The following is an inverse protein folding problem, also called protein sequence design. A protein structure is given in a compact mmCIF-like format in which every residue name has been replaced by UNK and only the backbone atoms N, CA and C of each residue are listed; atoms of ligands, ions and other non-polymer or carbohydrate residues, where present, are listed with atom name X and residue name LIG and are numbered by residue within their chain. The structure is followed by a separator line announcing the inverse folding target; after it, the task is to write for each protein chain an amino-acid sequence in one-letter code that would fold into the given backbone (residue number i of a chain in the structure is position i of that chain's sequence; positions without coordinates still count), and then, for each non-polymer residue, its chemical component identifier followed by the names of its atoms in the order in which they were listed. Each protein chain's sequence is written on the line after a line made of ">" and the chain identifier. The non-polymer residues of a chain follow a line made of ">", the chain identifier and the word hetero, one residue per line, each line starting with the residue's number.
data_IF_815665215742
#
_entry.id   IF_815665215742
#
_cell.length_a   1.000
_cell.length_b   1.000
_cell.length_c   1.000
_cell.angle_alpha   90.00
_cell.angle_beta   90.00
_cell.angle_gamma   90.00
#
_symmetry.space_group_name_H-M   'P 1'
#
loop_
_entity.id
_entity.type
_entity.pdbx_description
1 polymer ?
#
# COMPACT_ATOMS: atom_id res chain seq x y z
N UNK A 1 -2.71 -1.04 19.33
CA UNK A 1 -1.88 -0.81 19.04
C UNK A 1 -0.68 -0.43 19.18
N UNK A 2 0.29 -1.24 19.73
CA UNK A 2 1.37 -0.93 20.69
C UNK A 2 2.57 -0.07 19.58
N UNK A 3 3.14 0.74 20.19
CA UNK A 3 4.11 1.46 18.93
C UNK A 3 5.53 1.24 19.24
N UNK A 4 6.53 1.07 18.49
CA UNK A 4 7.56 0.92 19.10
C UNK A 4 8.24 2.42 19.24
N UNK A 5 9.02 2.46 20.13
CA UNK A 5 9.22 4.13 20.33
C UNK A 5 10.80 4.51 19.60
N UNK A 6 10.78 3.75 19.23
CA UNK A 6 12.14 4.19 18.09
C UNK A 6 11.90 4.38 16.70
N UNK A 7 11.00 4.28 15.98
CA UNK A 7 10.13 4.54 14.90
C UNK A 7 9.22 4.92 14.54
N UNK A 8 9.07 5.66 13.89
CA UNK A 8 7.90 6.41 13.32
C UNK A 8 7.02 5.59 13.04
N UNK A 9 5.19 6.18 13.69
CA UNK A 9 4.09 5.22 13.75
C UNK A 9 4.30 5.17 12.35
N UNK A 10 3.95 6.38 11.18
CA UNK A 10 3.77 6.03 9.67
C UNK A 10 4.68 4.47 8.91
N UNK A 11 5.60 4.59 9.47
CA UNK A 11 6.29 3.27 8.77
C UNK A 11 6.23 2.23 9.74
N UNK A 12 5.63 1.83 10.78
CA UNK A 12 5.03 0.66 11.69
C UNK A 12 3.80 0.54 10.85
N UNK A 13 3.13 1.36 10.76
CA UNK A 13 1.40 1.25 9.27
C UNK A 13 1.85 0.80 8.42
N UNK A 14 3.13 1.51 7.42
CA UNK A 14 3.22 1.00 6.41
C UNK A 14 3.49 -0.65 6.27
N UNK A 15 4.48 -0.90 7.36
CA UNK A 15 5.05 -2.10 7.40
C UNK A 15 3.70 -2.97 7.55
N UNK A 16 2.88 -2.98 8.28
CA UNK A 16 1.91 -3.37 8.59
C UNK A 16 0.92 -3.70 6.66
N UNK A 17 0.66 -2.62 5.83
CA UNK A 17 0.09 -2.53 4.85
C UNK A 17 0.71 -2.95 3.64
N UNK A 18 2.08 -3.16 3.74
CA UNK A 18 3.58 -3.86 3.17
C UNK A 18 2.85 -5.35 3.35
N UNK A 19 2.83 -5.91 4.49
CA UNK A 19 2.50 -7.23 4.40
C UNK A 19 1.15 -7.68 4.16
N UNK A 20 0.04 -7.02 4.30
CA UNK A 20 -1.43 -7.25 3.87
C UNK A 20 -1.06 -7.65 2.44
N UNK A 21 -0.84 -6.39 1.64
CA UNK A 21 -0.63 -6.18 0.12
C UNK A 21 0.20 -7.88 -0.42
N UNK A 22 1.83 -7.74 0.27
CA UNK A 22 2.48 -9.16 -0.04
C UNK A 22 1.58 -10.35 0.15
N UNK A 23 0.76 -10.56 1.15
CA UNK A 23 0.44 -11.55 2.08
C UNK A 23 -1.07 -12.05 0.93
N UNK A 24 -1.76 -11.42 0.59
CA UNK A 24 -2.84 -10.98 -0.42
C UNK A 24 -3.88 -10.89 0.08
N UNK A 25 -4.14 -10.12 1.56
CA UNK A 25 -5.00 -9.61 2.02
C UNK A 25 -5.67 -8.05 1.83
N UNK A 26 -4.82 -7.49 0.44
CA UNK A 26 -5.28 -6.75 -0.21
C UNK A 26 -4.80 -7.38 -0.82
N UNK A 27 -5.16 -7.96 -2.32
CA UNK A 27 -5.19 -8.50 -3.79
C UNK A 27 -4.61 -7.52 -4.57
N UNK A 28 -3.85 -7.72 -5.80
CA UNK A 28 -3.38 -6.38 -6.74
C UNK A 28 -4.98 -6.02 -7.40
N UNK A 29 -5.33 -4.89 -7.37
CA UNK A 29 -6.60 -4.53 -7.71
C UNK A 29 -7.46 -3.74 -6.83
N UNK A 30 -7.39 -4.12 -6.07
CA UNK A 30 -7.85 -3.48 -4.35
C UNK A 30 -8.36 -2.73 -4.24
N UNK A 31 -9.01 -1.78 -3.81
CA UNK A 31 -9.11 -0.42 -3.64
C UNK A 31 -8.30 -0.18 -1.74
N UNK A 32 -7.21 0.11 -1.53
CA UNK A 32 -6.93 0.73 -0.39
C UNK A 32 -7.75 1.40 0.55
N UNK A 33 -7.73 1.08 2.00
CA UNK A 33 -8.77 2.21 2.97
C UNK A 33 -7.90 3.60 2.96
N UNK A 34 -8.94 4.58 3.18
CA UNK A 34 -8.51 5.95 2.36
C UNK A 34 -7.84 6.85 3.82
N UNK A 35 -7.94 7.75 3.78
CA UNK A 35 -6.92 8.52 5.12
C UNK A 35 -6.98 8.32 6.20
N UNK A 36 -8.93 8.34 6.24
CA UNK A 36 -9.72 8.77 7.39
C UNK A 36 -9.85 7.20 7.49
N UNK A 37 -9.97 5.86 6.78
CA UNK A 37 -10.22 4.88 7.77
C UNK A 37 -9.10 4.35 8.44
N UNK A 38 -7.92 4.74 7.66
CA UNK A 38 -6.62 4.16 8.55
C UNK A 38 -6.39 5.06 9.58
N UNK A 39 -6.58 6.75 9.75
CA UNK A 39 -6.48 6.90 10.88
C UNK A 39 -7.50 6.34 11.89
N UNK A 40 -8.58 5.89 11.48
CA UNK A 40 -9.85 5.50 12.63
C UNK A 40 -9.07 3.87 13.32
N UNK A 41 -8.75 3.24 12.28
CA UNK A 41 -7.91 1.96 12.32
C UNK A 41 -7.15 2.02 13.68
N UNK A 42 -5.72 2.54 13.44
CA UNK A 42 -4.75 2.89 14.19
C UNK A 42 -4.55 4.41 14.85
N UNK A 43 -5.16 4.96 15.13
CA UNK A 43 -5.30 5.94 15.88
C UNK A 43 -4.35 7.42 15.64
N UNK A 44 -3.90 7.48 14.58
CA UNK A 44 -2.63 8.30 14.38
C UNK A 44 -3.49 9.37 13.73
N UNK A 45 -2.37 10.29 13.35
CA UNK A 45 -2.91 12.15 12.97
C UNK A 45 -3.23 11.62 11.37
N UNK A 46 -4.03 12.33 10.95
CA UNK A 46 -4.22 12.70 9.45
C UNK A 46 -3.17 12.65 8.53
N UNK A 47 -2.09 13.42 8.82
CA UNK A 47 -1.05 13.64 7.84
C UNK A 47 0.10 12.39 8.15
N UNK A 48 -0.20 11.90 9.14
CA UNK A 48 0.40 10.24 9.15
C UNK A 48 0.20 9.94 8.62
N UNK A 49 -1.23 9.35 8.50
CA UNK A 49 -2.11 8.25 7.79
C UNK A 49 -2.01 8.15 6.01
N UNK A 50 -1.97 9.86 5.70
CA UNK A 50 -1.56 10.22 4.11
C UNK A 50 -0.11 9.96 3.77
N UNK A 51 0.78 9.84 4.78
CA UNK A 51 2.10 9.50 4.74
C UNK A 51 2.37 8.18 4.25
N UNK A 52 1.62 7.27 5.10
CA UNK A 52 1.26 6.03 4.83
C UNK A 52 1.48 5.19 3.25
N UNK A 53 0.03 6.01 2.91
CA UNK A 53 -0.42 6.03 1.31
C UNK A 53 0.89 6.46 0.35
N UNK A 54 1.26 7.65 0.57
CA UNK A 54 2.30 8.29 -0.19
C UNK A 54 3.18 7.64 -0.31
N UNK A 55 4.19 6.67 1.14
CA UNK A 55 4.72 5.91 0.42
C UNK A 55 4.67 4.32 -0.08
N UNK A 56 3.16 4.41 0.14
CA UNK A 56 3.12 2.66 -0.27
C UNK A 56 3.30 3.04 -1.74
N UNK A 57 2.59 4.33 -2.64
CA UNK A 57 3.12 4.64 -3.59
C UNK A 57 4.15 4.65 -4.27
N UNK A 58 5.00 5.23 -3.51
CA UNK A 58 6.72 5.49 -3.82
C UNK A 58 7.14 3.87 -4.23
N UNK A 59 7.04 3.14 -2.99
CA UNK A 59 7.87 1.59 -3.44
C UNK A 59 6.93 1.13 -4.18
N UNK A 60 6.04 1.29 -5.03
CA UNK A 60 5.10 0.74 -6.14
C UNK A 60 3.92 0.18 -5.91
N UNK A 61 3.88 -0.38 -4.63
CA UNK A 61 2.84 -1.20 -4.43
C UNK A 61 1.22 -0.68 -4.53
N UNK A 62 0.98 0.93 -4.87
CA UNK A 62 -0.03 1.22 -4.11
C UNK A 62 -0.19 2.65 -5.55
N UNK A 63 -1.14 2.85 -6.12
CA UNK A 63 -0.98 3.87 -7.14
C UNK A 63 -2.65 4.78 -6.62
N UNK A 64 -2.27 6.02 -7.06
CA UNK A 64 -3.56 6.40 -6.95
C UNK A 64 -4.56 7.00 -8.10
N UNK A 65 -5.77 6.95 -7.84
CA UNK A 65 -6.59 7.17 -9.49
C UNK A 65 -7.22 8.20 -9.05
N UNK A 66 -7.17 9.02 -9.65
CA UNK A 66 -8.00 10.61 -9.11
C UNK A 66 -9.15 10.56 -9.10
N UNK A 67 -10.07 10.84 -8.32
CA UNK A 67 -11.25 10.96 -7.38
C UNK A 67 -11.78 10.14 -7.67
N UNK A 68 -11.24 8.92 -7.04
CA UNK A 68 -11.81 7.07 -6.82
C UNK A 68 -10.83 7.26 -5.93
N UNK A 69 -9.47 6.96 -5.91
CA UNK A 69 -8.93 6.50 -4.33
C UNK A 69 -7.59 5.66 -4.80
N UNK A 70 -7.09 5.24 -3.91
CA UNK A 70 -5.53 4.84 -4.20
C UNK A 70 -6.04 2.91 -3.80
N UNK A 71 -5.21 2.07 -5.43
CA UNK A 71 -5.77 0.77 -5.17
C UNK A 71 -4.12 0.30 -5.38
N UNK A 72 -4.48 -1.11 -5.14
CA UNK A 72 -3.22 -1.68 -4.75
C UNK A 72 -2.40 -2.03 -6.37
N UNK A 73 -1.54 -2.41 -6.65
CA UNK A 73 -0.86 -1.87 -7.95
C UNK A 73 -0.89 -3.73 -8.49
N UNK A 74 -1.15 -3.68 -9.63
CA UNK A 74 -1.19 -5.17 -10.05
C UNK A 74 0.02 -5.36 -11.00
N UNK A 75 0.77 -6.63 -9.97
CA UNK A 75 2.09 -6.26 -10.32
C UNK A 75 2.47 -7.22 -11.11
N UNK A 76 2.58 -6.89 -12.59
CA UNK A 76 2.49 -7.84 -13.36
C UNK A 76 4.20 -8.30 -13.49
N UNK A 77 5.02 -8.43 -12.10
CA UNK A 77 5.78 -9.29 -12.05
C UNK A 77 5.68 -10.29 -11.23
N UNK A 78 4.90 -9.76 -10.85
CA UNK A 78 5.03 -11.25 -10.15
C UNK A 78 5.48 -12.17 -10.84
N UNK A 79 5.45 -12.08 -11.43
CA UNK A 79 6.13 -12.37 -12.01
C UNK A 79 5.51 -13.25 -13.26
N UNK A 80 5.58 -12.35 -13.34
CA UNK A 80 5.16 -12.72 -14.07
C UNK A 80 5.16 -12.52 -14.36
N UNK A 81 5.46 -12.97 -14.56
CA UNK A 81 5.43 -12.74 -15.57
C UNK A 81 5.55 -12.63 -16.17
N UNK A 82 6.05 -12.74 -16.32
CA UNK A 82 6.36 -12.54 -17.44
C UNK A 82 5.68 -11.96 -18.10
N UNK A 83 5.96 -12.30 -17.91
CA UNK A 83 5.88 -12.06 -18.59
C UNK A 83 5.65 -11.59 -19.28
N UNK A 84 5.59 -11.73 -18.97
CA UNK A 84 5.65 -11.33 -19.86
C UNK A 84 5.88 -10.43 -20.32
N UNK A 85 5.70 -10.68 -20.22
CA UNK A 85 5.88 -10.36 -20.64
C UNK A 85 6.36 -10.15 -21.24
N UNK A 86 6.00 -10.19 -21.41
CA UNK A 86 6.47 -9.70 -21.65
C UNK A 86 6.32 -9.49 -22.06
N UNK A 87 6.35 -9.94 -22.15
CA UNK A 87 6.59 -9.09 -22.64
C UNK A 87 6.55 -8.89 -22.27
N UNK A 88 6.85 -9.64 -22.45
CA UNK A 88 7.19 -9.20 -22.99
C UNK A 88 7.46 -8.83 -22.99
N UNK A 89 7.30 -9.21 -23.37
CA UNK A 89 7.27 -9.05 -23.39
C UNK A 89 7.80 -9.29 -23.84
N UNK A 90 7.35 -9.62 -24.07
CA UNK A 90 7.35 -9.24 -24.47
C UNK A 90 7.61 -9.78 -24.19
#
# INVERSE_FOLDING_TARGET
>A
MEWEPDVPRWRQVYAIYEERIVDGTYPPGTRLPGVMAIVAEFGIAQMTARRVLTELRAAGLAQMQPGIGTFVTELPDRPQTAGGGPGSEA
#
